data_IF_762186973865
#
_entry.id   IF_762186973865
#
_cell.length_a   1.000
_cell.length_b   1.000
_cell.length_c   1.000
_cell.angle_alpha   90.00
_cell.angle_beta   90.00
_cell.angle_gamma   90.00
#
_symmetry.space_group_name_H-M   'P 1'
#
loop_
_entity.id
_entity.type
_entity.pdbx_description
1 polymer ?
#
# COMPACT_ATOMS: atom_id res chain seq x y z
N UNK A 1 -18.44 -17.73 -1.03
CA UNK A 1 -17.24 -16.63 0.03
C UNK A 1 -17.63 -15.38 -0.89
N UNK A 2 -18.04 -14.40 -0.51
CA UNK A 2 -18.29 -12.75 -1.08
C UNK A 2 -16.75 -12.24 -1.41
N UNK A 3 -17.28 -11.19 -2.44
CA UNK A 3 -16.18 -10.31 -2.97
C UNK A 3 -15.62 -9.65 -1.46
N UNK A 4 -16.36 -8.63 -0.69
CA UNK A 4 -16.32 -8.44 0.67
C UNK A 4 -15.66 -8.91 1.72
N UNK A 5 -16.15 -10.73 1.76
CA UNK A 5 -15.88 -11.24 2.87
C UNK A 5 -13.81 -11.57 3.20
N UNK A 6 -13.78 -11.93 1.42
CA UNK A 6 -12.52 -12.31 1.11
C UNK A 6 -11.39 -11.20 1.41
N UNK A 7 -11.78 -9.80 1.19
CA UNK A 7 -10.97 -8.77 1.55
C UNK A 7 -10.83 -8.50 3.39
N UNK A 8 -11.88 -8.51 3.95
CA UNK A 8 -11.96 -8.73 5.55
C UNK A 8 -11.01 -9.88 6.02
N UNK A 9 -11.24 -11.09 5.23
CA UNK A 9 -10.13 -12.73 6.02
C UNK A 9 -8.62 -11.82 5.27
N UNK A 10 -8.29 -11.62 4.11
CA UNK A 10 -6.94 -10.84 3.71
C UNK A 10 -6.41 -10.14 5.11
N UNK A 11 -6.90 -8.39 4.91
CA UNK A 11 -6.66 -8.01 5.74
C UNK A 11 -7.05 -7.87 7.81
N UNK A 12 -7.59 -9.69 7.75
CA UNK A 12 -6.87 -9.82 8.91
C UNK A 12 -6.42 -11.14 8.97
N UNK A 13 -5.92 -11.69 7.98
CA UNK A 13 -5.45 -12.88 8.04
C UNK A 13 -3.83 -13.03 8.34
N UNK A 14 -3.41 -13.98 8.54
CA UNK A 14 -2.16 -14.30 9.41
C UNK A 14 -0.81 -13.98 8.48
N UNK A 15 -0.62 -13.71 6.99
CA UNK A 15 0.04 -12.70 6.40
C UNK A 15 0.30 -11.26 6.91
N UNK A 16 -0.82 -10.88 6.89
CA UNK A 16 -1.24 -9.12 6.63
C UNK A 16 -0.87 -9.49 8.59
N UNK A 17 -0.94 -9.61 9.42
CA UNK A 17 -0.65 -10.36 10.75
C UNK A 17 0.84 -9.65 11.31
N UNK A 18 1.87 -10.06 9.80
CA UNK A 18 3.29 -9.93 9.93
C UNK A 18 3.75 -8.90 9.75
N UNK A 19 2.80 -7.96 9.27
CA UNK A 19 3.45 -6.66 8.09
C UNK A 19 3.82 -5.90 9.17
N UNK A 20 4.92 -5.34 9.61
CA UNK A 20 5.02 -4.45 10.63
C UNK A 20 6.45 -3.47 10.31
N UNK A 21 6.29 -2.32 10.45
CA UNK A 21 7.33 -1.60 10.04
C UNK A 21 7.39 0.02 10.06
N UNK A 22 8.52 0.95 10.63
CA UNK A 22 8.24 2.24 10.77
C UNK A 22 9.25 2.92 9.79
N UNK A 23 8.83 4.15 9.18
CA UNK A 23 9.57 4.70 8.41
C UNK A 23 9.58 6.32 9.34
N UNK A 24 10.62 7.54 9.15
CA UNK A 24 10.59 8.79 8.94
C UNK A 24 9.92 9.37 8.17
N UNK A 25 9.46 10.12 8.83
CA UNK A 25 8.78 11.68 8.00
C UNK A 25 9.25 13.02 8.58
N UNK A 26 8.66 13.95 7.93
CA UNK A 26 9.18 15.33 8.23
C UNK A 26 8.41 15.99 10.07
N UNK A 27 7.29 15.07 10.33
CA UNK A 27 6.88 15.43 11.47
C UNK A 27 7.16 14.15 13.03
N UNK A 28 8.20 13.00 12.22
CA UNK A 28 8.61 11.91 13.24
C UNK A 28 8.52 10.60 12.42
N UNK A 29 7.64 9.62 13.21
CA UNK A 29 8.12 8.22 13.16
C UNK A 29 6.60 7.90 12.57
N UNK A 30 6.23 7.52 10.96
CA UNK A 30 5.50 6.60 11.36
C UNK A 30 5.19 4.88 11.14
N UNK A 31 4.47 4.26 12.15
CA UNK A 31 4.49 2.92 12.29
C UNK A 31 3.12 2.68 10.69
N UNK A 32 3.57 1.02 10.15
CA UNK A 32 2.36 0.83 9.14
C UNK A 32 2.41 -0.74 10.58
N UNK A 33 1.52 -1.45 10.74
CA UNK A 33 1.02 -2.58 11.71
C UNK A 33 -0.07 -3.95 11.44
N UNK A 34 0.00 -4.34 11.60
CA UNK A 34 -1.42 -5.28 11.88
C UNK A 34 -2.52 -4.61 11.72
N UNK A 35 -2.53 -3.56 13.09
CA UNK A 35 -3.57 -3.01 13.95
C UNK A 35 -4.16 -1.85 12.55
N UNK A 36 -3.57 -1.38 11.85
CA UNK A 36 -3.54 -0.53 10.71
C UNK A 36 -4.36 -0.85 9.78
N UNK A 37 -4.06 -2.40 9.65
CA UNK A 37 -5.27 -3.01 8.58
C UNK A 37 -6.65 -3.47 9.00
N UNK A 38 -6.54 -3.48 10.19
CA UNK A 38 -7.51 -4.06 10.97
C UNK A 38 -8.64 -2.80 11.04
N UNK A 39 -7.87 -1.76 11.25
CA UNK A 39 -8.86 -0.16 10.93
C UNK A 39 -9.61 0.17 9.86
N UNK A 40 -8.67 -0.45 8.59
CA UNK A 40 -9.10 -0.25 7.13
C UNK A 40 -10.71 -1.33 7.36
N UNK A 41 -10.31 -2.69 8.02
CA UNK A 41 -11.32 -3.91 7.94
C UNK A 41 -12.35 -3.40 8.61
N UNK A 42 -12.23 -2.71 9.52
CA UNK A 42 -13.68 -1.79 10.48
C UNK A 42 -14.13 -0.65 10.16
N UNK A 43 -13.74 0.14 9.06
CA UNK A 43 -14.01 1.06 8.43
C UNK A 43 -14.87 0.90 7.08
N UNK A 44 -14.42 -0.70 6.79
CA UNK A 44 -15.01 -1.38 5.46
C UNK A 44 -16.38 -1.91 6.25
N UNK A 45 -16.47 -2.45 7.30
CA UNK A 45 -17.55 -2.69 8.05
C UNK A 45 -19.20 -1.81 8.11
N UNK A 46 -18.10 -0.80 9.00
CA UNK A 46 -18.96 0.41 9.32
C UNK A 46 -19.40 1.68 8.01
N UNK A 47 -18.78 0.51 6.53
CA UNK A 47 -18.99 1.87 5.39
C UNK A 47 -18.91 3.51 5.18
N UNK A 48 -17.86 3.04 5.91
CA UNK A 48 -16.91 4.68 6.21
C UNK A 48 -15.55 4.44 5.03
N UNK A 49 -15.42 3.11 4.33
CA UNK A 49 -14.85 2.59 3.20
C UNK A 49 -15.89 1.67 2.55
N UNK A 50 -16.27 2.41 1.21
CA UNK A 50 -16.90 1.48 0.13
C UNK A 50 -16.14 0.33 -0.47
N UNK A 51 -16.43 -0.65 -0.61
CA UNK A 51 -15.48 -1.45 -1.69
C UNK A 51 -16.60 -1.22 -3.11
N UNK A 52 -15.46 -1.32 -4.30
CA UNK A 52 -16.25 -1.41 -5.48
C UNK A 52 -15.39 -2.33 -6.44
N UNK A 53 -16.07 -3.03 -7.05
CA UNK A 53 -15.15 -4.20 -7.98
C UNK A 53 -15.60 -4.28 -9.33
N UNK A 54 -16.44 -3.02 -9.44
CA UNK A 54 -16.87 -2.46 -11.30
C UNK A 54 -16.32 -2.12 -11.78
N UNK A 55 -15.03 -1.21 -11.03
CA UNK A 55 -14.30 0.01 -12.16
C UNK A 55 -13.71 -1.09 -12.56
N UNK A 56 -13.02 -0.41 -13.75
CA UNK A 56 -12.27 -0.94 -14.98
C UNK A 56 -11.06 -0.13 -14.92
N UNK A 57 -10.12 -0.67 -14.66
CA UNK A 57 -8.85 0.14 -14.14
C UNK A 57 -7.78 0.21 -16.23
N UNK A 58 -7.38 1.02 -16.28
CA UNK A 58 -6.25 1.26 -16.72
C UNK A 58 -5.00 -0.08 -17.11
N UNK A 59 -4.57 -0.42 -18.34
CA UNK A 59 -3.33 -1.41 -18.07
C UNK A 59 -2.07 -1.14 -17.24
N UNK A 60 -2.00 -1.75 -15.97
CA UNK A 60 -1.15 -1.22 -14.73
C UNK A 60 -1.39 -0.86 -13.76
N UNK A 61 -2.70 -0.85 -13.88
CA UNK A 61 -3.67 -0.34 -12.72
C UNK A 61 -4.50 -1.19 -12.06
N UNK A 62 -4.30 -1.80 -10.81
CA UNK A 62 -4.84 -3.33 -10.08
C UNK A 62 -6.00 -2.97 -9.52
N UNK A 63 -5.98 -1.69 -8.66
CA UNK A 63 -6.96 -1.07 -7.74
C UNK A 63 -6.43 0.51 -7.39
N UNK A 64 -7.75 1.43 -6.88
CA UNK A 64 -7.66 2.68 -6.74
C UNK A 64 -8.15 3.15 -5.21
N UNK A 65 -7.46 3.67 -4.42
CA UNK A 65 -8.57 4.55 -3.18
C UNK A 65 -8.71 5.74 -3.36
N UNK A 66 -9.79 5.95 -2.89
CA UNK A 66 -10.18 7.72 -3.21
C UNK A 66 -10.77 8.02 -1.76
N UNK A 67 -10.28 9.27 -1.21
CA UNK A 67 -10.97 9.89 -0.08
C UNK A 67 -12.38 10.53 -0.66
N UNK A 68 -13.02 10.14 0.34
CA UNK A 68 -14.71 10.97 0.21
C UNK A 68 -15.57 10.64 1.85
N UNK A 69 -16.35 10.89 0.85
CA UNK A 69 -17.89 10.77 1.89
C UNK A 69 -18.87 9.48 1.43
N UNK A 70 -18.72 8.53 1.38
CA UNK A 70 -17.77 7.33 1.85
C UNK A 70 -16.51 7.22 1.41
N UNK A 71 -15.84 6.99 1.66
CA UNK A 71 -14.16 6.60 0.65
C UNK A 71 -14.29 5.52 0.40
N UNK A 72 -13.71 5.49 -1.00
CA UNK A 72 -13.56 4.44 -2.22
C UNK A 72 -12.71 3.59 -2.06
N UNK A 73 -12.95 2.18 -1.95
CA UNK A 73 -11.75 1.47 -2.37
C UNK A 73 -12.06 0.73 -3.38
N UNK A 74 -11.75 0.72 -4.96
CA UNK A 74 -11.68 0.40 -6.31
C UNK A 74 -10.74 -0.66 -6.43
N UNK A 75 -11.21 -1.66 -6.46
CA UNK A 75 -10.08 -3.36 -6.77
C UNK A 75 -10.53 -4.13 -7.50
N UNK A 76 -9.85 -4.82 -8.20
CA UNK A 76 -9.77 -5.56 -9.64
C UNK A 76 -10.26 -6.68 -8.63
N UNK A 77 -11.57 -8.02 -8.71
CA UNK A 77 -11.93 -9.21 -8.29
C UNK A 77 -10.24 -9.97 -7.98
N UNK A 78 -10.51 -10.23 -6.36
CA UNK A 78 -9.18 -11.23 -5.71
C UNK A 78 -9.27 -13.12 -6.47
N UNK A 79 -8.90 -12.66 -7.27
CA UNK A 79 -8.34 -14.02 -8.15
C UNK A 79 -7.58 -14.66 -7.65
N UNK A 80 -6.39 -14.11 -6.90
CA UNK A 80 -4.92 -14.37 -6.79
C UNK A 80 -4.42 -13.50 -5.84
N UNK A 81 -2.50 -14.25 -5.27
CA UNK A 81 -1.98 -13.30 -4.77
C UNK A 81 -1.34 -12.12 -5.05
N UNK A 82 -1.67 -11.62 -6.74
CA UNK A 82 -1.09 -10.39 -7.16
C UNK A 82 -2.22 -9.51 -7.00
N UNK A 83 -3.70 -9.57 -6.74
CA UNK A 83 -4.75 -8.96 -6.58
C UNK A 83 -4.82 -8.33 -4.63
N UNK A 84 -4.41 -9.65 -4.53
CA UNK A 84 -4.46 -9.21 -2.91
C UNK A 84 -3.35 -8.41 -2.26
N UNK A 85 -2.42 -8.34 -3.12
CA UNK A 85 -1.34 -7.13 -2.77
C UNK A 85 -1.64 -6.32 -3.22
N UNK A 86 -1.91 -5.59 -4.29
CA UNK A 86 -2.42 -4.58 -5.23
C UNK A 86 -3.40 -3.75 -4.14
N UNK A 87 -4.63 -4.85 -3.47
CA UNK A 87 -5.42 -4.31 -2.18
C UNK A 87 -4.88 -3.75 -1.22
N UNK A 88 -3.80 -4.31 -0.56
CA UNK A 88 -2.87 -4.31 0.24
C UNK A 88 -2.47 -2.79 -0.13
N UNK A 89 -1.93 -2.71 -0.82
CA UNK A 89 -1.06 -1.26 -1.60
C UNK A 89 -2.14 -0.39 -1.03
N UNK A 90 -3.81 -0.33 -1.78
CA UNK A 90 -4.52 0.37 -1.79
C UNK A 90 -5.04 0.63 -0.31
N UNK A 91 -5.25 -0.11 0.75
CA UNK A 91 -5.79 -0.12 1.98
C UNK A 91 -3.90 0.78 2.62
N UNK A 92 -3.12 0.55 2.18
CA UNK A 92 -2.14 1.75 2.87
C UNK A 92 -2.23 2.90 2.52
N UNK A 93 -2.93 3.67 1.45
CA UNK A 93 -3.48 4.95 1.36
C UNK A 93 -4.37 4.83 2.57
N UNK A 94 -5.61 3.90 2.37
CA UNK A 94 -6.61 4.47 3.17
C UNK A 94 -6.40 4.37 4.86
N UNK A 95 -5.56 3.67 5.02
CA UNK A 95 -4.64 3.71 6.16
C UNK A 95 -4.30 4.98 7.33
N UNK A 96 -3.25 5.70 5.78
CA UNK A 96 -3.06 7.23 6.42
C UNK A 96 -4.36 8.02 6.07
N UNK A 97 -4.95 8.11 5.35
CA UNK A 97 -6.23 8.85 5.36
C UNK A 97 -7.13 8.68 6.62
N UNK A 98 -7.17 7.41 7.15
CA UNK A 98 -8.22 6.80 8.70
C UNK A 98 -7.59 7.78 9.32
N UNK A 99 -6.18 7.51 9.80
CA UNK A 99 -5.98 8.53 10.82
C UNK A 99 -5.16 9.33 10.41
N UNK A 100 -5.61 10.13 9.51
CA UNK A 100 -5.25 11.49 9.62
C UNK A 100 -3.59 11.44 9.60
N UNK A 101 -3.47 10.98 9.04
CA UNK A 101 -1.25 10.66 9.15
C UNK A 101 -1.06 11.74 7.92
N UNK A 102 -0.74 13.06 7.76
CA UNK A 102 0.23 13.46 6.79
C UNK A 102 1.16 13.24 6.68
N UNK A 103 1.31 12.46 5.49
CA UNK A 103 2.66 11.94 5.08
C UNK A 103 2.63 12.65 3.28
N UNK A 104 3.84 13.00 2.85
CA UNK A 104 3.81 13.59 1.43
C UNK A 104 3.47 12.49 0.36
N UNK A 105 2.64 12.63 -0.65
CA UNK A 105 2.59 11.68 -2.00
C UNK A 105 3.54 10.79 -2.05
N UNK A 106 5.10 10.97 -1.79
CA UNK A 106 5.97 9.70 -2.16
C UNK A 106 6.15 9.13 -0.79
N UNK A 107 5.91 9.36 0.23
CA UNK A 107 5.87 8.78 1.30
C UNK A 107 4.94 7.67 1.34
N UNK A 108 3.80 7.93 1.16
CA UNK A 108 2.93 7.31 0.92
C UNK A 108 2.49 6.17 0.07
N UNK A 109 2.90 6.68 -1.32
CA UNK A 109 3.23 5.29 -2.07
C UNK A 109 4.33 4.58 -2.06
N UNK A 110 5.54 5.11 -1.58
CA UNK A 110 6.89 4.53 -0.96
C UNK A 110 6.31 3.58 0.25
N UNK A 111 5.52 3.63 1.04
CA UNK A 111 4.93 2.21 2.38
C UNK A 111 3.93 1.78 1.52
N UNK A 112 3.05 2.10 0.53
CA UNK A 112 2.53 1.34 -0.33
C UNK A 112 3.61 0.48 -1.07
N UNK A 113 4.11 0.81 -1.69
CA UNK A 113 4.88 -0.15 -2.36
C UNK A 113 5.79 -1.37 -1.33
N UNK A 114 6.47 -0.79 -0.31
CA UNK A 114 7.08 -1.78 0.63
C UNK A 114 6.05 -2.63 1.51
N UNK A 115 4.59 -2.25 1.41
CA UNK A 115 3.51 -2.96 2.51
C UNK A 115 3.11 -4.46 0.58
N UNK A 116 3.63 -4.11 -0.12
CA UNK A 116 3.49 -4.81 -1.27
C UNK A 116 4.00 -5.85 -1.72
N UNK A 117 5.30 -5.62 -1.44
CA UNK A 117 6.77 -6.15 -1.73
C UNK A 117 6.41 -7.08 -0.41
N UNK A 118 6.27 -6.93 1.00
CA UNK A 118 6.40 -7.39 1.77
C UNK A 118 5.68 -8.80 1.77
N UNK A 119 4.09 -8.54 1.10
CA UNK A 119 3.39 -9.15 1.02
C UNK A 119 3.98 -10.55 0.02
N UNK A 120 4.28 -9.68 -1.05
CA UNK A 120 4.49 -10.76 -2.31
C UNK A 120 6.04 -11.72 -2.00
N UNK A 121 6.72 -11.32 -0.93
CA UNK A 121 7.62 -12.25 -0.17
C UNK A 121 7.18 -13.35 0.45
N UNK A 122 6.45 -12.90 1.45
CA UNK A 122 5.82 -13.59 2.91
C UNK A 122 5.22 -14.67 1.39
N UNK A 123 4.14 -14.72 0.54
CA UNK A 123 3.36 -15.74 0.23
C UNK A 123 4.38 -16.06 -0.99
N UNK A 124 5.61 -15.84 -1.28
CA UNK A 124 6.56 -17.08 -2.44
C UNK A 124 5.96 -16.51 -4.01
N UNK A 125 5.44 -15.26 -3.52
CA UNK A 125 5.23 -14.69 -5.16
C UNK A 125 6.08 -13.60 -5.45
N UNK A 126 7.26 -14.18 -6.67
CA UNK A 126 8.01 -12.93 -7.14
C UNK A 126 7.18 -12.36 -8.50
N UNK A 127 7.19 -11.39 -8.21
CA UNK A 127 6.82 -9.98 -9.50
C UNK A 127 7.52 -10.35 -11.14
N UNK A 128 7.19 -11.59 -11.90
CA UNK A 128 7.82 -11.39 -12.86
C UNK A 128 7.41 -10.45 -14.24
N UNK A 129 6.15 -9.41 -13.84
CA UNK A 129 5.59 -8.28 -14.68
C UNK A 129 6.44 -6.95 -14.47
N UNK A 130 6.56 -6.84 -13.35
CA UNK A 130 7.14 -5.45 -12.51
C UNK A 130 8.79 -5.20 -12.06
N UNK A 131 9.29 -4.95 -13.55
CA UNK A 131 10.95 -4.98 -13.27
C UNK A 131 11.31 -4.00 -13.50
N UNK A 132 10.98 -2.78 -13.62
CA UNK A 132 10.82 -1.57 -13.58
C UNK A 132 10.60 -0.84 -11.69
N UNK A 133 11.22 0.57 -11.63
CA UNK A 133 11.25 1.06 -10.45
C UNK A 133 9.89 1.37 -10.03
N UNK A 134 9.18 1.49 -9.30
CA UNK A 134 10.33 1.58 -7.87
C UNK A 134 9.92 -0.08 -7.28
N UNK A 135 9.79 -1.35 -7.84
CA UNK A 135 9.27 -2.25 -7.59
C UNK A 135 10.84 -3.44 -6.79
N UNK A 136 11.63 -3.27 -7.61
CA UNK A 136 13.01 -3.39 -7.30
C UNK A 136 13.83 -2.50 -6.04
N UNK A 137 13.57 -1.59 -5.76
CA UNK A 137 13.84 -1.20 -4.79
C UNK A 137 13.00 -1.47 -3.66
N UNK A 138 11.76 -1.33 -3.75
CA UNK A 138 10.44 -1.94 -2.55
C UNK A 138 11.00 -3.45 -1.96
N UNK A 139 11.05 -4.43 -3.07
CA UNK A 139 11.88 -5.40 -2.72
C UNK A 139 13.09 -5.65 -1.89
N UNK A 140 13.83 -4.93 -2.25
CA UNK A 140 15.06 -4.99 -1.58
C UNK A 140 14.58 -4.41 0.37
N UNK A 141 14.20 -3.51 0.34
CA UNK A 141 13.30 -2.93 1.83
C UNK A 141 13.01 -4.33 2.00
N UNK A 142 12.21 -5.00 1.35
CA UNK A 142 11.36 -5.89 2.35
C UNK A 142 11.73 -7.39 2.64
N UNK A 143 13.45 -7.45 1.45
CA UNK A 143 13.71 -8.54 2.10
C UNK A 143 14.85 -8.20 3.46
N UNK A 144 15.07 -7.13 3.35
CA UNK A 144 15.32 -6.23 4.64
C UNK A 144 14.88 -7.10 6.16
N UNK A 145 13.19 -5.98 5.90
CA UNK A 145 12.24 -6.35 6.97
C UNK A 145 11.94 -7.82 7.14
N UNK A 146 12.15 -8.91 6.21
CA UNK A 146 12.09 -9.94 6.57
C UNK A 146 12.84 -10.53 6.65
N UNK A 147 14.31 -10.40 6.97
CA UNK A 147 15.12 -10.69 7.76
C UNK A 147 15.63 -10.59 9.52
N UNK A 148 14.51 -9.14 9.41
CA UNK A 148 14.17 -8.90 10.70
C UNK A 148 13.49 -9.59 11.51
N UNK A 149 12.46 -10.09 10.81
CA UNK A 149 11.39 -10.87 11.47
C UNK A 149 11.48 -11.80 11.64
N UNK A 150 12.38 -12.73 10.54
CA UNK A 150 13.09 -14.30 11.19
C UNK A 150 14.19 -14.41 12.12
N UNK A 151 15.05 -13.29 12.54
CA UNK A 151 15.90 -12.73 13.45
C UNK A 151 15.20 -12.92 15.10
N UNK A 152 13.43 -12.91 15.13
CA UNK A 152 12.62 -12.80 15.87
C UNK A 152 12.71 -11.87 16.93
N UNK A 153 13.27 -10.80 16.23
CA UNK A 153 12.97 -9.59 16.89
C UNK A 153 11.51 -9.04 17.29
N UNK A 154 11.37 -8.79 18.43
CA UNK A 154 10.12 -8.43 19.50
C UNK A 154 9.34 -6.88 18.49
N UNK A 155 10.76 -6.15 18.24
CA UNK A 155 10.32 -4.72 18.19
C UNK A 155 9.71 -4.80 16.78
N UNK A 156 8.92 -3.42 16.42
CA UNK A 156 8.98 -2.85 15.14
C UNK A 156 10.02 -2.77 14.73
N UNK A 157 10.23 -3.32 13.42
CA UNK A 157 11.47 -3.19 12.91
C UNK A 157 11.75 -1.28 11.97
N UNK A 158 12.43 -0.63 12.04
CA UNK A 158 12.64 0.89 11.48
C UNK A 158 13.40 0.26 10.14
N UNK A 159 12.68 1.17 8.86
CA UNK A 159 13.50 0.89 7.59
C UNK A 159 14.78 1.64 7.19
N UNK A 160 15.60 1.03 6.88
CA UNK A 160 16.73 1.92 6.74
C UNK A 160 16.68 3.24 6.46
N UNK A 161 16.91 4.24 6.46
CA UNK A 161 17.07 5.76 5.82
C UNK A 161 17.46 6.19 4.59
N UNK A 162 18.72 5.19 4.53
CA UNK A 162 19.02 5.01 2.96
C UNK A 162 18.16 4.84 2.19
N UNK A 163 17.96 3.44 2.46
CA UNK A 163 16.91 3.09 1.93
C UNK A 163 15.66 3.30 1.62
N UNK A 164 15.31 4.02 2.83
CA UNK A 164 14.07 4.74 2.41
C UNK A 164 13.67 5.96 1.30
N UNK A 165 14.90 6.33 1.63
CA UNK A 165 15.33 7.73 0.74
C UNK A 165 15.42 7.27 -0.90
N UNK A 166 16.26 6.37 -0.55
CA UNK A 166 15.99 5.75 -2.25
C UNK A 166 14.97 5.28 -2.96
N UNK A 167 13.90 4.89 -1.92
CA UNK A 167 12.72 4.12 -2.35
C UNK A 167 11.66 5.32 -2.61
N UNK A 168 12.12 6.78 -1.83
CA UNK A 168 11.03 7.81 -2.43
C UNK A 168 11.22 8.70 -3.06
N UNK A 169 12.51 8.47 -3.65
CA UNK A 169 13.32 8.94 -5.09
C UNK A 169 13.03 8.08 -6.12
N UNK A 170 12.80 6.90 -5.91
CA UNK A 170 12.68 5.91 -7.23
C UNK A 170 10.94 6.09 -7.47
N UNK A 171 10.12 6.35 -6.76
CA UNK A 171 8.71 6.35 -6.80
C UNK A 171 8.52 7.83 -7.67
N UNK A 172 9.41 8.99 -6.49
CA UNK A 172 9.25 10.68 -7.78
C UNK A 172 9.56 10.30 -8.79
N UNK A 173 10.42 9.73 -9.36
CA UNK A 173 11.38 9.55 -10.57
C UNK A 173 10.19 8.15 -11.60
N UNK A 174 9.53 7.79 -11.12
CA UNK A 174 8.89 6.64 -11.85
C UNK A 174 7.88 7.73 -13.17
N UNK A 175 8.32 6.81 -14.82
CA UNK A 175 7.61 7.56 -15.32
C UNK A 175 5.53 7.56 -15.09
N UNK A 176 5.42 6.91 -14.36
CA UNK A 176 3.54 6.47 -14.24
C UNK A 176 3.10 8.09 -13.35
N UNK A 177 4.01 8.54 -12.53
CA UNK A 177 3.91 9.28 -11.78
C UNK A 177 4.50 10.59 -12.12
N UNK A 178 4.97 10.56 -13.15
CA UNK A 178 5.41 11.78 -13.64
C UNK A 178 4.80 13.04 -14.87
N UNK A 179 3.83 11.60 -15.65
CA UNK A 179 2.95 11.90 -16.78
C UNK A 179 1.38 12.16 -16.17
N UNK A 180 1.23 11.81 -15.15
CA UNK A 180 0.37 12.47 -13.95
C UNK A 180 0.18 13.96 -13.86
N UNK A 181 1.16 14.20 -13.61
CA UNK A 181 1.40 15.58 -13.70
C UNK A 181 0.96 16.60 -15.07
N UNK A 182 1.62 16.06 -16.01
CA UNK A 182 1.45 16.40 -17.36
C UNK A 182 0.43 16.65 -18.32
N UNK A 183 -1.29 16.64 -17.08
CA UNK A 183 -1.77 17.05 -18.17
C UNK A 183 -2.58 15.77 -19.16
N UNK A 184 -2.40 14.88 -18.64
CA UNK A 184 -3.28 13.51 -19.53
C UNK A 184 -4.96 13.76 -18.59
N UNK A 185 -5.41 14.33 -19.02
CA UNK A 185 -7.23 14.18 -18.59
C UNK A 185 -7.57 13.18 -18.43
N UNK A 186 -7.65 12.34 -16.55
CA UNK A 186 -8.06 11.57 -15.96
C UNK A 186 -7.52 9.59 -15.71
N UNK A 187 -6.09 10.34 -15.60
CA UNK A 187 -4.86 9.45 -15.28
C UNK A 187 -4.09 10.27 -13.52
N UNK A 188 -4.87 10.50 -13.08
CA UNK A 188 -4.70 11.07 -11.43
C UNK A 188 -4.38 9.38 -10.85
N UNK A 189 -2.95 8.86 -11.52
CA UNK A 189 -2.71 7.78 -10.47
C UNK A 189 -2.33 8.41 -9.14
N UNK A 190 -2.37 8.02 -8.19
CA UNK A 190 -2.66 8.35 -7.07
C UNK A 190 -3.08 9.25 -6.25
N UNK A 191 -3.24 9.96 -6.98
CA UNK A 191 -3.81 11.24 -6.14
C UNK A 191 -4.99 11.54 -5.53
N UNK A 192 -5.18 10.54 -5.27
CA UNK A 192 -6.74 10.03 -4.70
C UNK A 192 -6.80 10.18 -3.50
N UNK A 193 -5.92 10.47 -2.57
CA UNK A 193 -5.51 10.85 -0.97
C UNK A 193 -5.03 12.44 -1.27
N UNK A 194 -6.59 12.92 -1.29
CA UNK A 194 -7.07 14.40 -0.96
C UNK A 194 -6.45 14.84 0.61
N UNK A 195 -5.45 15.20 1.16
CA UNK A 195 -4.66 15.48 2.15
C UNK A 195 -4.80 16.78 2.20
N UNK A 196 -6.02 17.07 1.50
CA UNK A 196 -6.16 18.66 1.60
C UNK A 196 -6.38 18.70 3.12
N UNK A 197 -5.14 19.32 3.81
CA UNK A 197 -5.39 20.23 5.17
C UNK A 197 -5.88 20.69 5.38
#
# INVERSE_FOLDING_TARGET
MSARSKVLDLLRGPVVSRIRFTFPFWAGTVTIAPASFHRVAQAIERGEVRLDFTTTFPPGVGGQYTSGTPNVLSVAPLIGRTEEGLLLHECTHAVFDLTKTQVTDNEDEAAAYVVDAVYFRMTGLRRPRWNNEPHPTAGAVADALLREYQAGNVRIPALDPTAWTNLRAAVMFNPQYIWGTAGIPGVLLGSGTGHDG
#
